data_IF_170685369651
#
_entry.id   IF_170685369651
#
_cell.length_a   1.000
_cell.length_b   1.000
_cell.length_c   1.000
_cell.angle_alpha   90.00
_cell.angle_beta   90.00
_cell.angle_gamma   90.00
#
_symmetry.space_group_name_H-M   'P 1'
#
loop_
_entity.id
_entity.type
_entity.pdbx_description
1 polymer ?
#
# COMPACT_ATOMS: atom_id res chain seq x y z
N UNK A 1 11.01 -8.92 7.82
CA UNK A 1 10.21 -8.45 6.55
C UNK A 1 8.67 -8.80 7.55
N UNK A 2 7.51 -7.98 7.78
CA UNK A 2 6.53 -8.13 8.35
C UNK A 2 5.51 -8.09 7.64
N UNK A 3 4.42 -8.45 7.62
CA UNK A 3 2.90 -8.98 6.51
C UNK A 3 2.22 -7.95 7.06
N UNK A 4 2.04 -7.34 5.81
CA UNK A 4 0.97 -6.04 6.33
C UNK A 4 -0.32 -5.85 5.79
N UNK A 5 -1.74 -5.64 6.36
CA UNK A 5 -2.90 -5.77 5.73
C UNK A 5 -3.44 -4.36 5.76
N UNK A 6 -3.85 -3.40 5.02
CA UNK A 6 -4.68 -2.22 4.29
C UNK A 6 -6.04 -2.77 5.04
N UNK A 7 -6.12 -2.00 6.00
CA UNK A 7 -7.34 -2.16 7.37
C UNK A 7 -8.61 -0.92 6.70
N UNK A 8 -7.86 0.35 6.56
CA UNK A 8 -8.54 1.32 6.14
C UNK A 8 -7.73 2.30 5.28
N UNK A 9 -8.62 3.07 4.54
CA UNK A 9 -8.27 4.46 3.64
C UNK A 9 -9.18 5.49 4.44
N UNK A 10 -9.10 6.38 5.00
CA UNK A 10 -9.71 7.70 5.19
C UNK A 10 -9.16 9.01 5.77
N UNK A 11 -9.78 9.80 6.36
CA UNK A 11 -9.65 11.24 6.98
C UNK A 11 -9.25 11.15 8.26
N UNK A 12 -7.96 12.12 8.88
CA UNK A 12 -7.82 11.71 10.40
C UNK A 12 -7.34 13.68 10.24
N UNK A 13 -8.17 13.98 11.55
CA UNK A 13 -7.92 15.04 12.12
C UNK A 13 -9.42 15.81 11.94
N UNK A 14 -9.50 17.34 11.96
CA UNK A 14 -10.57 18.05 12.00
C UNK A 14 -9.98 18.96 10.65
N UNK A 15 -8.72 18.75 9.89
CA UNK A 15 -8.13 19.23 8.80
C UNK A 15 -8.11 18.31 7.56
N UNK A 16 -8.69 17.27 7.95
CA UNK A 16 -8.96 16.44 7.03
C UNK A 16 -8.06 15.68 6.04
N UNK A 17 -6.61 15.34 6.50
CA UNK A 17 -5.88 14.39 5.78
C UNK A 17 -6.08 13.52 5.51
N UNK A 18 -5.90 13.41 4.29
CA UNK A 18 -6.05 11.26 4.27
C UNK A 18 -5.05 10.81 4.34
N UNK A 19 -5.39 8.94 5.09
CA UNK A 19 -4.42 8.22 5.38
C UNK A 19 -5.08 6.88 5.03
N UNK A 20 -3.91 6.35 4.59
CA UNK A 20 -4.28 4.91 4.58
C UNK A 20 -3.12 3.92 6.24
N UNK A 21 -3.77 3.04 6.03
CA UNK A 21 -3.75 2.04 7.92
C UNK A 21 -3.49 0.64 7.17
N UNK A 22 -2.03 0.76 7.48
CA UNK A 22 -1.88 -0.75 7.64
C UNK A 22 -0.98 -1.81 9.02
N UNK A 23 -2.10 -2.31 9.04
CA UNK A 23 -1.83 -3.34 10.00
C UNK A 23 -1.40 -4.31 10.33
N UNK A 24 -0.01 -4.63 10.95
CA UNK A 24 0.61 -5.86 10.88
C UNK A 24 -0.55 -7.35 11.11
N UNK A 25 0.10 -7.97 10.50
CA UNK A 25 -1.25 -9.68 9.85
C UNK A 25 -1.58 -9.87 11.26
N UNK A 26 -0.14 -10.26 12.33
CA UNK A 26 -0.03 -11.08 13.34
C UNK A 26 0.37 -10.59 14.41
N UNK A 27 0.19 -8.88 14.26
CA UNK A 27 0.63 -8.12 15.40
C UNK A 27 -0.21 -7.29 15.48
N UNK A 28 0.12 -6.51 16.76
CA UNK A 28 -0.64 -4.89 17.27
C UNK A 28 -0.26 -3.78 16.36
N UNK A 29 0.94 -3.59 15.51
CA UNK A 29 1.13 -2.60 15.30
C UNK A 29 1.22 -2.39 14.10
N UNK A 30 0.60 -0.61 13.55
CA UNK A 30 -0.21 -0.13 12.65
C UNK A 30 0.62 0.62 11.94
N UNK A 31 0.77 1.04 11.05
CA UNK A 31 1.78 2.34 10.10
C UNK A 31 0.44 3.29 9.59
N UNK A 32 0.68 4.18 9.97
CA UNK A 32 -0.41 5.37 9.67
C UNK A 32 0.02 6.35 8.31
N UNK A 33 -0.16 6.63 6.88
CA UNK A 33 0.59 6.91 5.99
C UNK A 33 -0.37 7.29 5.30
N UNK A 34 0.40 9.16 5.75
CA UNK A 34 -0.23 10.34 5.18
C UNK A 34 -0.24 10.23 3.42
N UNK A 35 -1.34 10.23 3.06
CA UNK A 35 -1.66 10.40 1.39
C UNK A 35 -2.34 11.52 0.36
N UNK A 36 -2.66 11.61 -0.46
CA UNK A 36 -3.05 12.59 -1.15
C UNK A 36 -4.12 12.29 -1.52
N UNK A 37 -5.56 13.08 -1.64
CA UNK A 37 -6.97 12.53 -2.28
C UNK A 37 -6.68 11.44 -3.35
N UNK A 38 -6.29 11.94 -4.31
CA UNK A 38 -5.97 11.22 -5.57
C UNK A 38 -5.52 9.60 -5.26
N UNK A 39 -4.35 9.72 -4.20
CA UNK A 39 -3.77 8.29 -3.72
C UNK A 39 -4.75 7.49 -2.94
N UNK A 40 -5.75 8.35 -2.07
CA UNK A 40 -6.89 7.52 -1.44
C UNK A 40 -8.18 7.02 -2.43
N UNK A 41 -8.47 7.75 -3.38
CA UNK A 41 -9.47 7.41 -3.91
C UNK A 41 -8.68 5.92 -4.85
N UNK A 42 -7.46 5.96 -5.25
CA UNK A 42 -7.06 4.96 -6.05
C UNK A 42 -6.72 3.70 -5.80
N UNK A 43 -6.53 3.46 -3.99
CA UNK A 43 -6.73 2.67 -2.72
C UNK A 43 -8.31 2.15 -2.47
N UNK A 44 -8.97 3.09 -2.13
CA UNK A 44 -10.90 2.67 -1.75
C UNK A 44 -11.32 2.26 -2.48
N UNK A 45 -10.93 2.60 -4.12
CA UNK A 45 -12.02 2.14 -4.79
C UNK A 45 -12.08 0.49 -5.23
N UNK A 46 -10.67 -0.17 -5.40
CA UNK A 46 -10.31 -1.45 -5.47
C UNK A 46 -11.01 -1.85 -4.16
N UNK A 47 -10.59 -1.44 -3.27
CA UNK A 47 -10.42 -2.17 -1.39
C UNK A 47 -11.65 -2.59 -1.26
N UNK A 48 -12.95 -1.45 -2.00
CA UNK A 48 -14.23 -1.79 -2.03
C UNK A 48 -15.00 -2.34 -2.87
N UNK A 49 -14.27 -3.13 -3.95
CA UNK A 49 -14.49 -3.81 -5.06
C UNK A 49 -15.11 -3.23 -6.10
N UNK A 50 -15.29 -1.62 -6.11
CA UNK A 50 -15.66 -1.08 -7.15
C UNK A 50 -14.99 -1.18 -8.25
N UNK A 51 -15.17 -0.82 -9.58
CA UNK A 51 -14.40 -0.95 -10.67
C UNK A 51 -14.88 0.66 -11.43
N UNK A 52 -14.10 1.46 -12.29
CA UNK A 52 -14.49 2.34 -12.65
C UNK A 52 -14.98 2.38 -13.94
N UNK A 53 -15.69 3.14 -14.34
CA UNK A 53 -16.63 2.96 -15.87
C UNK A 53 -15.34 3.16 -17.23
N UNK A 54 -14.22 3.22 -16.59
CA UNK A 54 -13.19 3.57 -17.64
C UNK A 54 -11.81 3.26 -16.68
N UNK A 55 -10.74 2.49 -17.35
CA UNK A 55 -9.54 2.59 -16.27
C UNK A 55 -8.88 3.49 -15.81
N UNK A 56 -8.72 3.58 -14.68
CA UNK A 56 -7.60 4.88 -13.90
C UNK A 56 -6.15 4.80 -14.38
N UNK A 57 -5.10 5.30 -13.81
CA UNK A 57 -3.85 5.09 -13.94
C UNK A 57 -3.67 4.09 -13.35
N UNK A 58 -3.74 3.56 -11.71
CA UNK A 58 -3.28 2.11 -11.62
C UNK A 58 -3.90 0.91 -12.35
N UNK A 59 -5.22 1.31 -12.83
CA UNK A 59 -5.61 0.30 -13.83
C UNK A 59 -5.01 0.07 -15.29
N UNK A 60 -4.72 1.17 -15.50
CA UNK A 60 -3.61 1.28 -16.72
C UNK A 60 -2.57 0.76 -17.10
N UNK A 61 -1.73 0.66 -15.76
CA UNK A 61 -0.42 0.21 -14.89
C UNK A 61 -0.53 -1.31 -14.92
N UNK A 62 -1.68 -2.13 -13.84
CA UNK A 62 -2.09 -3.35 -14.24
C UNK A 62 -1.83 -3.64 -15.48
N UNK A 63 -2.89 -3.30 -16.89
CA UNK A 63 -2.65 -3.78 -17.64
C UNK A 63 -1.62 -3.83 -18.50
N UNK A 64 -0.89 -2.73 -18.44
CA UNK A 64 0.72 -2.41 -18.97
C UNK A 64 1.47 -4.43 -18.14
N UNK A 65 1.31 -4.08 -16.82
CA UNK A 65 2.32 -5.23 -16.51
C UNK A 65 1.53 -6.41 -16.73
N UNK A 66 0.32 -6.90 -16.93
CA UNK A 66 -0.23 -8.06 -17.58
C UNK A 66 0.12 -8.14 -18.83
N UNK A 67 0.20 -7.41 -19.77
CA UNK A 67 0.25 -7.72 -21.19
C UNK A 67 2.13 -7.66 -21.46
N UNK A 68 2.75 -7.29 -20.14
CA UNK A 68 4.28 -7.71 -19.85
C UNK A 68 4.94 -8.88 -19.93
N UNK A 69 3.71 -10.07 -19.64
CA UNK A 69 3.59 -11.13 -18.87
C UNK A 69 4.53 -11.45 -17.79
N UNK A 70 4.59 -9.72 -17.07
CA UNK A 70 4.78 -9.54 -15.67
C UNK A 70 3.80 -9.50 -14.25
N UNK A 71 3.78 -10.14 -13.13
CA UNK A 71 2.90 -9.95 -12.25
C UNK A 71 3.34 -9.60 -10.69
N UNK A 72 2.56 -8.49 -10.42
CA UNK A 72 3.18 -7.85 -9.05
C UNK A 72 3.55 -9.28 -7.87
N UNK A 73 4.38 -9.18 -7.78
CA UNK A 73 4.79 -10.40 -6.75
C UNK A 73 4.32 -10.26 -5.26
N UNK A 74 4.72 -8.93 -5.01
CA UNK A 74 4.55 -8.31 -3.93
C UNK A 74 5.17 -6.22 -3.69
N UNK A 75 4.53 -6.13 -2.42
CA UNK A 75 5.17 -4.64 -2.23
C UNK A 75 6.04 -4.78 -0.84
N UNK A 76 7.20 -4.46 -0.86
CA UNK A 76 8.06 -3.60 0.64
C UNK A 76 7.52 -1.81 0.73
N UNK A 77 6.95 -1.76 1.80
CA UNK A 77 7.82 -0.60 2.78
C UNK A 77 8.83 -1.03 3.45
N UNK A 78 9.64 0.07 2.94
CA UNK A 78 11.14 -0.90 3.55
C UNK A 78 11.99 -0.16 4.05
N UNK A 79 11.67 1.68 4.05
CA UNK A 79 12.95 2.72 4.55
C UNK A 79 11.74 4.26 4.93
N UNK A 80 12.16 4.65 6.07
CA UNK A 80 11.21 5.91 6.29
C UNK A 80 12.27 6.90 6.20
N UNK A 81 12.03 8.20 5.48
CA UNK A 81 12.99 9.57 5.57
C UNK A 81 12.20 10.54 5.70
N UNK A 82 12.64 11.49 6.66
CA UNK A 82 11.94 12.95 6.53
C UNK A 82 10.63 12.48 6.73
N UNK A 83 10.19 11.52 7.31
CA UNK A 83 8.52 11.50 7.66
C UNK A 83 7.98 10.63 6.66
N UNK A 84 8.97 10.52 5.37
CA UNK A 84 8.54 10.11 3.95
C UNK A 84 8.50 8.39 4.28
N UNK A 85 7.63 7.76 3.94
CA UNK A 85 7.72 6.16 3.66
C UNK A 85 7.90 5.65 2.35
N UNK A 86 9.35 5.04 1.96
CA UNK A 86 9.27 4.52 0.53
C UNK A 86 9.08 2.96 0.64
N UNK A 87 8.25 2.69 -0.64
CA UNK A 87 8.04 1.76 -1.25
C UNK A 87 8.61 1.18 -2.20
N UNK A 88 9.06 -0.59 -2.01
CA UNK A 88 9.21 -0.66 -3.40
C UNK A 88 7.90 -2.04 -4.00
N UNK A 89 8.01 -2.05 -4.92
CA UNK A 89 7.43 -2.94 -6.08
C UNK A 89 8.35 -3.85 -6.82
N UNK A 90 7.75 -5.45 -6.17
CA UNK A 90 8.24 -6.25 -6.38
C UNK A 90 7.61 -6.97 -8.09
N UNK A 91 7.70 -7.45 -9.15
CA UNK A 91 7.48 -7.69 -10.25
C UNK A 91 7.86 -9.24 -10.60
N UNK A 92 7.45 -10.14 -10.78
CA UNK A 92 7.92 -11.76 -11.01
C UNK A 92 7.80 -11.47 -12.77
N UNK A 93 8.55 -11.54 -13.38
CA UNK A 93 9.14 -11.72 -14.76
C UNK A 93 9.08 -12.89 -15.12
N UNK A 94 9.28 -13.26 -16.33
CA UNK A 94 10.18 -15.13 -16.90
C UNK A 94 11.62 -14.68 -16.36
N UNK A 95 12.49 -13.65 -16.08
CA UNK A 95 14.15 -13.04 -15.96
C UNK A 95 13.83 -13.10 -14.40
N UNK A 96 12.94 -13.53 -13.79
CA UNK A 96 13.22 -13.48 -11.93
C UNK A 96 11.85 -12.44 -11.36
N UNK A 97 12.45 -12.09 -10.29
CA UNK A 97 11.71 -10.85 -9.39
C UNK A 97 13.13 -9.49 -10.13
N UNK A 98 11.77 -8.46 -10.64
CA UNK A 98 12.40 -7.20 -10.94
C UNK A 98 11.71 -6.09 -9.75
N UNK A 99 12.78 -5.88 -9.01
CA UNK A 99 12.94 -4.40 -7.70
C UNK A 99 12.61 -3.23 -8.45
N UNK A 100 11.35 -2.75 -8.41
CA UNK A 100 10.82 -0.53 -8.65
C UNK A 100 10.78 -0.10 -7.79
N UNK A 101 11.44 0.86 -7.59
CA UNK A 101 11.35 1.80 -6.66
C UNK A 101 10.03 2.82 -7.05
N UNK A 102 9.44 2.82 -5.36
CA UNK A 102 8.02 3.28 -5.61
C UNK A 102 7.53 4.40 -4.46
N UNK A 103 7.05 5.23 -4.55
CA UNK A 103 5.86 5.87 -3.47
C UNK A 103 5.23 4.67 -2.83
N UNK A 104 5.56 4.50 -1.45
CA UNK A 104 4.43 3.32 -0.62
C UNK A 104 3.08 3.25 -1.03
N UNK A 105 2.61 4.52 -1.24
CA UNK A 105 1.29 4.75 -2.02
C UNK A 105 0.63 4.46 -3.02
N UNK A 106 1.01 4.41 -3.88
CA UNK A 106 1.52 3.42 -5.62
C UNK A 106 1.84 1.85 -5.60
N UNK A 107 2.24 1.79 -4.79
CA UNK A 107 2.61 0.56 -4.56
C UNK A 107 1.54 -0.41 -4.01
N UNK A 108 0.75 0.40 -2.94
CA UNK A 108 0.15 -0.13 -2.09
C UNK A 108 -0.96 -0.09 -3.17
N UNK A 109 -1.70 0.56 -3.70
CA UNK A 109 -2.64 0.77 -4.98
C UNK A 109 -2.65 -0.46 -5.81
N UNK A 110 -1.51 -0.61 -6.33
CA UNK A 110 -0.89 -1.83 -7.10
C UNK A 110 -1.45 -2.91 -6.71
N UNK A 111 -0.88 -3.44 -5.17
CA UNK A 111 -0.93 -4.60 -4.44
C UNK A 111 -2.05 -4.69 -4.31
N UNK A 112 -3.30 -4.04 -3.79
CA UNK A 112 -4.75 -4.40 -3.56
C UNK A 112 -5.55 -4.80 -4.82
N UNK A 113 -4.97 -3.96 -6.06
CA UNK A 113 -5.52 -4.49 -7.44
C UNK A 113 -5.02 -5.80 -7.64
N UNK A 114 -3.71 -6.05 -7.22
CA UNK A 114 -2.93 -7.51 -7.61
C UNK A 114 -3.13 -8.40 -6.86
N UNK A 115 -4.19 -8.04 -5.66
CA UNK A 115 -4.16 -9.21 -4.27
C UNK A 115 -2.87 -9.75 -3.89
N UNK A 116 -1.71 -9.12 -4.31
CA UNK A 116 -0.40 -9.17 -3.53
C UNK A 116 -0.07 -8.56 -2.08
N UNK A 117 0.55 -9.65 -1.86
CA UNK A 117 1.35 -9.05 -0.04
C UNK A 117 1.62 -7.85 0.09
N UNK A 118 1.62 -6.98 0.71
CA UNK A 118 2.78 -5.99 1.28
C UNK A 118 3.12 -6.25 2.47
N UNK A 119 4.32 -5.94 2.73
CA UNK A 119 5.17 -5.98 3.87
C UNK A 119 5.81 -4.82 3.89
N UNK A 120 6.08 -4.80 4.98
CA UNK A 120 7.25 -3.60 6.26
C UNK A 120 8.41 -4.54 6.75
N UNK A 121 9.37 -3.57 6.54
CA UNK A 121 11.10 -4.23 7.25
C UNK A 121 10.64 -3.78 8.56
N UNK A 122 11.53 -4.49 9.27
CA UNK A 122 11.23 -4.23 10.98
C UNK A 122 11.82 -3.09 11.26
N UNK A 123 12.83 -2.42 10.78
CA UNK A 123 13.80 -1.31 11.09
C UNK A 123 12.57 0.02 10.70
N UNK A 124 11.31 0.13 9.78
CA UNK A 124 10.08 0.91 9.50
C UNK A 124 8.98 0.72 10.31
N UNK A 125 8.80 -0.47 10.99
CA UNK A 125 7.92 -0.63 12.13
C UNK A 125 8.65 0.06 13.48
N UNK A 126 9.72 -0.34 13.99
CA UNK A 126 10.61 0.44 15.11
C UNK A 126 10.23 1.83 14.80
N UNK A 127 10.81 2.22 13.47
CA UNK A 127 10.75 4.16 13.13
C UNK A 127 9.12 4.40 13.59
N UNK A 128 8.25 3.67 12.91
CA UNK A 128 6.83 4.95 12.40
C UNK A 128 5.50 4.01 12.66
N UNK A 129 5.72 2.69 13.57
CA UNK A 129 4.20 2.26 13.96
C UNK A 129 3.75 2.63 15.01
N UNK A 130 2.44 2.70 15.61
CA UNK A 130 1.83 3.00 16.79
C UNK A 130 1.69 1.34 16.78
N UNK A 131 1.37 0.96 18.44
CA UNK A 131 0.72 0.07 19.01
C UNK A 131 -1.11 0.80 19.11
N UNK A 132 -1.55 -0.11 18.69
CA UNK A 132 -3.51 -0.60 18.73
C UNK A 132 -3.88 -1.10 19.94
N UNK A 133 -3.83 -0.03 21.17
CA UNK A 133 -4.36 -0.69 22.14
C UNK A 133 -6.26 -0.56 21.95
N UNK A 134 -7.15 -0.20 20.93
CA UNK A 134 -8.15 -0.24 20.74
C UNK A 134 -8.71 -0.49 19.23
N UNK A 135 -9.31 -0.66 18.60
CA UNK A 135 -9.01 -1.13 17.16
C UNK A 135 -10.16 0.16 16.67
N UNK A 136 -9.19 1.17 16.42
CA UNK A 136 -9.59 2.58 15.96
C UNK A 136 -9.76 2.93 14.63
N UNK A 137 -9.11 1.93 14.13
CA UNK A 137 -9.14 2.11 12.75
C UNK A 137 -9.65 1.08 11.57
N UNK A 138 -10.69 -0.07 12.51
CA UNK A 138 -11.11 -1.19 11.72
C UNK A 138 -12.51 -0.51 12.09
N UNK A 139 -13.07 0.15 10.91
CA UNK A 139 -14.53 0.27 10.91
C UNK A 139 -15.02 -0.58 9.59
#
# INVERSE_FOLDING_TARGET
>A
MIEMKVVSVGTVGEDGGNVVVLKEKDGKRVLVIAIGPAEATAIALPLEGMTPSRPLTHDLAMAIIQRLQARVHRVVIHDLRNDTYIGQLDLETERGIMEIDARSSDAIALAVRARAPIYATESVLEAGAIIEEEDRWVR
#
